data_IF_110968268232
#
_entry.id   IF_110968268232
#
_cell.length_a   1.000
_cell.length_b   1.000
_cell.length_c   1.000
_cell.angle_alpha   90.00
_cell.angle_beta   90.00
_cell.angle_gamma   90.00
#
_symmetry.space_group_name_H-M   'P 1'
#
loop_
_entity.id
_entity.type
_entity.pdbx_description
1 polymer ?
#
# COMPACT_ATOMS: atom_id res chain seq x y z
N UNK A 1 17.97 4.33 14.52
CA UNK A 1 17.32 4.54 12.88
C UNK A 1 16.45 3.08 12.63
N UNK A 2 14.89 3.60 12.59
CA UNK A 2 14.22 2.66 12.03
C UNK A 2 14.88 1.77 10.11
N UNK A 3 14.56 0.75 10.68
CA UNK A 3 14.62 -0.26 9.25
C UNK A 3 13.42 -0.26 8.34
N UNK A 4 11.90 -0.32 8.68
CA UNK A 4 10.98 0.11 7.79
C UNK A 4 9.99 1.35 8.14
N UNK A 5 9.08 1.89 7.44
CA UNK A 5 8.27 2.48 7.95
C UNK A 5 7.04 2.31 7.02
N UNK A 6 6.01 2.14 7.27
CA UNK A 6 4.92 1.40 6.66
C UNK A 6 4.15 2.76 6.79
N UNK A 7 3.46 3.04 5.75
CA UNK A 7 2.37 4.11 5.31
C UNK A 7 1.07 3.92 5.16
N UNK A 8 0.11 4.00 5.91
CA UNK A 8 -1.34 3.40 5.17
C UNK A 8 -2.18 4.59 5.50
N UNK A 9 -2.61 5.05 3.84
CA UNK A 9 -3.30 6.09 3.47
C UNK A 9 -5.16 5.45 3.29
N UNK A 10 -5.58 6.46 4.41
CA UNK A 10 -6.85 6.00 4.84
C UNK A 10 -8.34 7.06 4.23
N UNK A 11 -9.29 6.44 3.55
CA UNK A 11 -10.53 7.92 3.30
C UNK A 11 -11.59 7.08 3.77
N UNK A 12 -12.50 7.04 4.72
CA UNK A 12 -13.43 6.20 5.34
C UNK A 12 -13.02 4.69 5.42
N UNK A 13 -14.20 3.74 5.66
CA UNK A 13 -13.85 2.55 6.23
C UNK A 13 -13.19 2.02 7.39
N UNK A 14 -13.78 2.07 8.37
CA UNK A 14 -12.86 1.81 9.97
C UNK A 14 -12.28 0.21 9.91
N UNK A 15 -14.04 -0.48 9.41
CA UNK A 15 -13.60 -1.66 9.33
C UNK A 15 -12.56 -2.58 8.60
N UNK A 16 -12.22 -2.22 7.00
CA UNK A 16 -11.16 -2.24 5.76
C UNK A 16 -9.79 -2.10 7.08
N UNK A 17 -9.63 -0.37 7.46
CA UNK A 17 -8.33 0.09 8.45
C UNK A 17 -7.87 -0.82 9.73
N UNK A 18 -9.10 -1.15 10.32
CA UNK A 18 -8.65 -2.14 11.58
C UNK A 18 -8.70 -4.05 11.20
N UNK A 19 -8.75 -4.11 10.12
CA UNK A 19 -8.33 -5.64 9.36
C UNK A 19 -6.76 -5.51 9.14
N UNK A 20 -6.92 -4.21 8.46
CA UNK A 20 -5.16 -4.11 7.92
C UNK A 20 -4.45 -3.85 9.29
N UNK A 21 -4.77 -2.94 9.78
CA UNK A 21 -3.70 -2.75 10.83
C UNK A 21 -3.34 -3.56 11.61
N UNK A 22 -4.63 -4.47 12.24
CA UNK A 22 -4.36 -5.62 13.10
C UNK A 22 -3.38 -6.63 12.11
N UNK A 23 -3.85 -6.68 10.98
CA UNK A 23 -2.44 -8.03 10.71
C UNK A 23 -1.55 -7.52 10.47
N UNK A 24 -0.88 -5.87 9.75
CA UNK A 24 0.57 -5.78 10.12
C UNK A 24 0.72 -5.54 11.36
N UNK A 25 0.14 -5.31 12.51
CA UNK A 25 0.87 -4.98 13.88
C UNK A 25 0.85 -6.87 14.55
N UNK A 26 0.14 -7.45 13.82
CA UNK A 26 0.94 -9.05 14.52
C UNK A 26 1.98 -9.37 13.28
N UNK A 27 2.32 -8.69 12.56
CA UNK A 27 3.65 -9.20 11.72
C UNK A 27 4.83 -8.28 11.72
N UNK A 28 4.87 -7.34 12.50
CA UNK A 28 6.07 -6.05 12.32
C UNK A 28 7.02 -6.57 12.63
N UNK A 29 8.20 -6.50 11.24
CA UNK A 29 9.69 -6.51 12.10
C UNK A 29 9.82 -5.85 13.15
N UNK A 30 11.18 -5.89 13.77
CA UNK A 30 11.78 -4.93 14.86
C UNK A 30 12.29 -4.01 14.27
N UNK A 31 11.90 -2.44 14.57
CA UNK A 31 12.37 -0.89 14.08
C UNK A 31 11.77 -0.90 13.30
N UNK A 32 10.65 -0.98 13.17
CA UNK A 32 9.53 -0.67 12.29
C UNK A 32 8.05 0.18 12.56
N UNK A 33 8.21 1.62 12.48
CA UNK A 33 7.02 2.52 12.22
C UNK A 33 5.79 2.58 11.46
N UNK A 34 4.97 2.94 12.01
CA UNK A 34 3.36 2.65 11.40
C UNK A 34 2.30 3.46 11.47
N UNK A 35 2.61 4.61 10.14
CA UNK A 35 2.01 5.70 10.13
C UNK A 35 0.93 5.59 9.41
N UNK A 36 -0.23 6.14 9.86
CA UNK A 36 -1.62 5.75 9.30
C UNK A 36 -2.32 7.50 8.86
N UNK A 37 -2.42 7.43 7.65
CA UNK A 37 -2.62 9.26 7.49
C UNK A 37 -4.35 9.06 7.35
N UNK A 38 -5.38 9.85 7.72
CA UNK A 38 -6.71 9.78 7.59
C UNK A 38 -6.43 11.40 6.61
N UNK A 39 -7.01 10.87 5.08
CA UNK A 39 -7.10 11.76 4.24
C UNK A 39 -8.47 12.34 4.33
N UNK A 40 -8.36 12.82 5.75
CA UNK A 40 -9.91 13.63 6.18
C UNK A 40 -11.33 12.66 5.74
N UNK A 41 -11.48 11.48 6.37
CA UNK A 41 -12.29 11.05 6.34
C UNK A 41 -13.86 11.36 7.02
N UNK A 42 -15.08 10.93 6.61
CA UNK A 42 -15.81 11.46 6.33
C UNK A 42 -16.76 10.52 7.86
N UNK A 43 -16.30 9.58 7.84
CA UNK A 43 -16.63 8.82 9.65
C UNK A 43 -15.78 8.85 10.50
N UNK A 44 -15.66 7.77 10.93
CA UNK A 44 -15.48 7.53 12.73
C UNK A 44 -13.65 6.99 12.52
N UNK A 45 -13.49 6.60 11.08
CA UNK A 45 -12.13 6.25 10.91
C UNK A 45 -11.10 6.64 11.61
N UNK A 46 -10.94 8.13 12.02
CA UNK A 46 -9.65 8.61 12.65
C UNK A 46 -9.72 8.52 14.12
N UNK A 47 -11.43 8.34 14.73
CA UNK A 47 -11.32 8.27 16.01
C UNK A 47 -11.35 6.63 16.15
N UNK A 48 -11.71 5.53 15.89
CA UNK A 48 -11.41 4.18 15.43
C UNK A 48 -10.04 4.15 15.91
N UNK A 49 -9.12 4.46 14.57
CA UNK A 49 -7.45 4.32 14.85
C UNK A 49 -6.81 5.17 16.17
N UNK A 50 -7.12 6.39 16.20
CA UNK A 50 -6.84 6.59 17.48
C UNK A 50 -6.82 5.75 18.98
N UNK A 51 -8.19 5.06 18.96
CA UNK A 51 -8.19 4.82 20.00
C UNK A 51 -8.12 3.02 20.21
N UNK A 52 -7.91 2.37 19.04
CA UNK A 52 -7.85 0.81 19.11
C UNK A 52 -6.53 0.44 18.61
N UNK A 53 -5.80 1.65 18.15
CA UNK A 53 -3.98 0.82 17.58
C UNK A 53 -3.45 2.26 18.01
N UNK A 54 -3.07 2.85 19.30
CA UNK A 54 -2.13 3.76 19.73
C UNK A 54 -0.67 3.76 19.78
N UNK A 55 -0.30 2.33 19.10
CA UNK A 55 0.80 2.01 18.68
C UNK A 55 1.01 2.53 17.28
N UNK A 56 0.25 3.31 17.21
CA UNK A 56 0.63 3.60 15.20
C UNK A 56 0.61 5.19 15.43
N UNK A 57 1.62 5.65 14.55
CA UNK A 57 1.38 7.58 14.36
C UNK A 57 0.38 7.71 13.57
N UNK A 58 -0.58 8.23 14.45
CA UNK A 58 -1.72 9.20 13.03
C UNK A 58 -1.97 10.36 12.85
N UNK A 59 -1.17 10.93 11.60
CA UNK A 59 -1.91 12.15 10.81
C UNK A 59 -3.04 12.17 10.15
N UNK A 60 -3.64 13.52 11.16
CA UNK A 60 -5.17 13.42 10.49
C UNK A 60 -5.00 14.60 9.35
N UNK A 61 -5.20 14.61 8.16
CA UNK A 61 -5.38 15.53 7.56
C UNK A 61 -6.93 16.41 7.34
N UNK A 62 -6.62 17.38 7.04
CA UNK A 62 -8.22 18.35 6.93
C UNK A 62 -8.59 19.01 5.57
N UNK A 63 -8.30 17.75 4.27
CA UNK A 63 -8.68 18.01 2.84
C UNK A 63 -8.36 16.46 2.31
N UNK A 64 -9.10 16.03 1.62
CA UNK A 64 -8.74 15.06 0.66
C UNK A 64 -7.73 15.34 -0.33
N UNK A 65 -6.61 15.19 -0.44
CA UNK A 65 -5.68 15.54 -1.55
C UNK A 65 -5.72 14.65 -2.31
N UNK A 66 -6.06 13.28 -1.94
CA UNK A 66 -6.03 12.39 -3.00
C UNK A 66 -4.82 11.31 -2.27
N UNK A 67 -4.20 9.88 -3.17
CA UNK A 67 -3.14 9.02 -2.45
C UNK A 67 -2.45 9.11 -2.43
N UNK A 68 -1.66 10.13 -3.50
CA UNK A 68 0.09 10.32 -3.66
C UNK A 68 0.43 11.81 -2.85
N UNK A 69 -0.53 12.58 -2.89
CA UNK A 69 -0.21 13.51 -1.50
C UNK A 69 -0.46 13.17 -0.48
N UNK A 70 -1.01 12.03 0.23
CA UNK A 70 -1.07 11.99 1.64
C UNK A 70 0.27 11.06 1.90
N UNK A 71 0.54 10.02 0.97
CA UNK A 71 1.17 9.49 1.20
C UNK A 71 2.92 9.97 1.33
N UNK A 72 2.99 11.74 0.07
CA UNK A 72 3.99 12.25 0.14
C UNK A 72 4.56 13.18 1.55
N UNK A 73 3.11 13.32 2.40
CA UNK A 73 3.51 14.12 3.37
C UNK A 73 4.44 13.44 4.10
N UNK A 74 4.06 11.96 4.74
CA UNK A 74 5.20 11.08 5.48
C UNK A 74 6.27 10.80 4.80
N UNK A 75 6.32 10.49 3.14
CA UNK A 75 7.73 10.32 2.82
C UNK A 75 8.52 10.88 2.59
N UNK A 76 8.10 12.28 2.79
CA UNK A 76 9.52 13.49 2.81
C UNK A 76 10.15 13.48 4.30
N UNK A 77 9.85 12.74 5.10
CA UNK A 77 9.58 12.69 6.77
C UNK A 77 10.53 11.37 6.94
N UNK A 78 10.55 9.83 6.08
CA UNK A 78 11.06 8.84 6.34
C UNK A 78 12.26 9.39 6.22
N UNK A 79 13.02 8.43 7.20
CA UNK A 79 14.29 8.49 7.75
C UNK A 79 14.68 6.92 8.05
N UNK A 80 13.84 5.93 7.20
CA UNK A 80 14.01 4.47 7.71
C UNK A 80 14.92 3.61 6.56
N UNK A 81 15.38 2.83 6.24
CA UNK A 81 16.06 2.19 5.06
C UNK A 81 15.10 1.85 3.87
N UNK A 82 13.81 1.82 4.24
CA UNK A 82 13.31 0.93 3.49
C UNK A 82 11.47 1.77 4.09
N UNK A 83 11.27 2.04 2.88
CA UNK A 83 9.08 2.36 2.95
C UNK A 83 8.08 1.71 2.26
N UNK A 84 7.32 0.71 2.98
CA UNK A 84 5.95 0.31 2.56
C UNK A 84 5.14 1.05 2.51
N UNK A 85 4.36 1.19 1.45
CA UNK A 85 3.03 1.80 0.81
C UNK A 85 1.79 0.68 1.02
N UNK A 86 0.82 0.55 2.09
CA UNK A 86 0.29 -0.34 1.85
C UNK A 86 -1.34 0.28 1.76
N UNK A 87 -2.11 -0.16 0.77
CA UNK A 87 -3.49 -0.06 1.07
C UNK A 87 -4.30 -0.69 2.28
N UNK A 88 -5.73 1.08 2.45
CA UNK A 88 -5.96 0.10 3.78
C UNK A 88 -7.06 -0.91 3.96
N UNK A 89 -7.24 -1.46 2.77
CA UNK A 89 -7.81 -2.75 2.32
C UNK A 89 -7.05 -4.07 2.23
N UNK A 90 -5.80 -3.83 2.34
CA UNK A 90 -4.88 -5.01 2.21
C UNK A 90 -4.36 -6.00 3.66
N UNK A 91 -4.59 -7.43 3.88
CA UNK A 91 -4.43 -7.92 4.64
C UNK A 91 -2.76 -8.23 4.68
N UNK A 92 -1.88 -8.61 5.55
CA UNK A 92 -0.58 -9.16 5.79
C UNK A 92 -0.30 -10.25 6.20
N UNK A 93 0.40 -11.50 5.43
CA UNK A 93 0.46 -12.48 6.34
C UNK A 93 1.42 -12.65 6.58
N UNK A 94 1.74 -13.08 8.10
CA UNK A 94 3.14 -13.97 9.01
C UNK A 94 4.29 -13.85 8.24
N UNK A 95 5.64 -13.05 8.54
CA UNK A 95 6.48 -13.34 7.58
C UNK A 95 6.62 -12.40 6.46
N UNK A 96 5.64 -12.02 5.84
CA UNK A 96 5.74 -11.55 4.40
C UNK A 96 6.34 -10.32 4.29
N UNK A 97 6.57 -9.40 5.63
CA UNK A 97 7.43 -8.05 5.73
C UNK A 97 8.88 -8.64 6.06
N UNK A 98 9.40 -9.88 6.71
CA UNK A 98 10.59 -9.99 6.84
C UNK A 98 11.28 -10.51 5.32
N UNK A 99 10.51 -11.25 4.58
CA UNK A 99 10.46 -11.83 3.50
C UNK A 99 10.60 -10.95 2.32
N UNK A 100 10.40 -9.96 2.52
CA UNK A 100 10.45 -8.49 1.46
C UNK A 100 11.40 -7.94 1.68
N UNK A 101 12.00 -7.56 3.33
CA UNK A 101 12.92 -7.09 3.26
C UNK A 101 14.60 -7.88 3.43
N UNK A 102 14.19 -9.07 3.00
CA UNK A 102 15.65 -9.68 3.29
C UNK A 102 15.71 -9.70 1.21
N UNK A 103 14.65 -9.86 0.37
CA UNK A 103 14.56 -9.32 -0.75
C UNK A 103 15.98 -8.45 -1.12
N UNK A 104 15.07 -7.46 -0.81
CA UNK A 104 15.48 -6.47 -1.26
C UNK A 104 17.18 -5.93 -0.69
N UNK A 105 17.26 -6.53 0.63
CA UNK A 105 18.82 -6.62 1.01
C UNK A 105 19.81 -7.38 0.04
N UNK A 106 19.14 -8.53 -0.25
CA UNK A 106 19.66 -9.74 -1.13
C UNK A 106 20.23 -8.83 -2.35
N UNK A 107 19.33 -8.30 -3.13
CA UNK A 107 19.51 -7.40 -4.39
C UNK A 107 19.98 -6.00 -4.35
N UNK A 108 20.59 -5.63 -3.64
CA UNK A 108 20.99 -4.18 -3.55
C UNK A 108 20.59 -3.27 -5.47
N UNK A 109 20.50 -3.49 -6.66
CA UNK A 109 20.22 -3.03 -7.71
C UNK A 109 18.98 -2.83 -7.57
N UNK A 110 17.78 -3.27 -6.92
CA UNK A 110 16.17 -3.28 -6.71
C UNK A 110 16.14 -2.09 -6.28
N UNK A 111 15.43 -1.18 -6.66
CA UNK A 111 14.94 0.16 -5.92
C UNK A 111 13.57 0.16 -5.32
N UNK A 112 12.82 -1.25 -6.16
CA UNK A 112 11.11 -1.14 -5.32
C UNK A 112 11.13 -3.05 -5.57
N UNK A 113 10.52 -3.32 -4.92
CA UNK A 113 9.77 -4.93 -4.66
C UNK A 113 7.92 -4.69 -4.65
N UNK A 114 7.20 -5.75 -4.92
CA UNK A 114 6.14 -5.40 -5.07
C UNK A 114 5.63 -6.97 -4.90
N UNK A 115 4.45 -7.69 -3.57
CA UNK A 115 4.74 -8.82 -3.42
C UNK A 115 3.31 -9.48 -4.17
N UNK A 116 2.90 -10.89 -4.35
CA UNK A 116 1.76 -11.20 -5.20
C UNK A 116 0.18 -10.87 -4.15
N UNK A 117 -0.62 -10.48 -4.88
CA UNK A 117 -1.77 -10.11 -4.44
C UNK A 117 -3.13 -10.86 -4.59
N UNK A 118 -3.59 -11.66 -3.43
CA UNK A 118 -4.80 -12.48 -3.66
C UNK A 118 -6.13 -12.05 -3.20
N UNK A 119 -7.09 -12.55 -3.98
CA UNK A 119 -8.07 -12.09 -3.05
C UNK A 119 -8.67 -13.26 -1.95
N UNK A 120 -9.46 -12.77 -0.93
CA UNK A 120 -10.04 -13.85 -0.28
C UNK A 120 -10.01 -15.34 -0.61
N UNK A 121 -10.70 -15.17 -1.78
CA UNK A 121 -10.86 -16.73 -1.81
C UNK A 121 -9.46 -17.38 -3.05
N UNK A 122 -8.48 -16.88 -2.36
CA UNK A 122 -7.36 -17.42 -3.22
C UNK A 122 -6.62 -16.86 -3.80
N UNK A 123 -7.80 -16.29 -5.18
CA UNK A 123 -7.24 -15.83 -6.41
C UNK A 123 -6.11 -14.77 -6.94
N UNK A 124 -5.46 -15.02 -7.72
CA UNK A 124 -4.59 -14.00 -8.04
C UNK A 124 -5.59 -12.66 -8.69
N UNK A 125 -4.77 -11.70 -7.41
CA UNK A 125 -5.52 -10.44 -8.29
C UNK A 125 -4.49 -9.79 -9.55
N UNK A 126 -5.02 -9.68 -10.97
CA UNK A 126 -4.74 -9.65 -11.97
C UNK A 126 -3.97 -8.12 -12.05
N UNK A 127 -4.94 -7.01 -11.38
CA UNK A 127 -4.49 -5.75 -11.10
C UNK A 127 -2.81 -5.54 -10.56
N UNK A 128 -2.85 -6.91 -9.39
CA UNK A 128 -1.24 -6.34 -9.00
C UNK A 128 -0.35 -6.79 -9.91
N UNK A 129 -0.27 -7.15 -11.23
CA UNK A 129 0.62 -7.21 -12.01
C UNK A 129 0.50 -6.00 -13.12
N UNK A 130 0.87 -4.99 -13.02
CA UNK A 130 1.10 -3.70 -14.40
C UNK A 130 2.57 -3.72 -14.63
N UNK A 131 2.48 -3.83 -16.10
CA UNK A 131 3.40 -2.92 -16.58
C UNK A 131 3.72 -1.87 -16.62
N UNK A 132 5.20 -1.05 -16.89
CA UNK A 132 5.25 0.02 -16.91
C UNK A 132 4.76 0.69 -18.44
N UNK A 133 4.10 1.82 -18.26
CA UNK A 133 3.32 2.29 -19.00
C UNK A 133 4.33 3.09 -20.04
N UNK A 134 3.83 2.35 -21.63
CA UNK A 134 4.91 2.79 -22.62
C UNK A 134 3.83 3.51 -23.30
N UNK A 135 4.32 4.47 -24.22
CA UNK A 135 3.13 5.38 -25.05
C UNK A 135 3.02 4.19 -26.28
N UNK A 136 3.95 2.89 -26.88
CA UNK A 136 3.42 2.48 -27.25
C UNK A 136 2.48 0.69 -27.18
N UNK A 137 2.52 0.52 -25.84
CA UNK A 137 1.33 0.11 -25.03
C UNK A 137 -0.06 1.03 -25.04
N UNK A 138 -0.15 1.74 -25.00
CA UNK A 138 -1.12 2.39 -24.73
C UNK A 138 -1.83 3.00 -26.92
N UNK A 139 -1.31 3.33 -27.31
CA UNK A 139 -1.33 3.16 -28.92
C UNK A 139 -1.88 1.85 -28.98
N UNK A 140 -1.50 0.71 -28.68
CA UNK A 140 -2.00 -0.85 -29.11
C UNK A 140 -3.20 -1.08 -28.23
N UNK A 141 -3.11 -0.71 -27.23
CA UNK A 141 -4.62 -0.84 -25.85
C UNK A 141 -6.19 0.19 -27.06
N UNK A 142 -5.04 1.46 -27.50
CA UNK A 142 -6.68 2.05 -28.48
C UNK A 142 -6.68 1.65 -29.84
N UNK A 143 -5.73 1.48 -30.41
CA UNK A 143 -6.31 0.72 -31.67
C UNK A 143 -6.87 -0.49 -31.93
N UNK A 144 -6.43 -1.66 -30.73
CA UNK A 144 -7.27 -2.74 -30.35
C UNK A 144 -8.96 -2.62 -29.51
N UNK A 145 -9.22 -1.43 -29.17
CA UNK A 145 -10.37 -1.06 -28.77
C UNK A 145 -11.23 -0.45 -30.14
N UNK A 146 -10.68 0.06 -30.94
CA UNK A 146 -11.44 0.38 -31.78
C UNK A 146 -11.70 -0.41 -33.31
N UNK A 147 -10.96 -1.32 -33.01
CA UNK A 147 -10.98 -2.97 -33.62
C UNK A 147 -12.55 -4.10 -32.92
N UNK A 148 -12.79 -3.42 -32.02
CA UNK A 148 -13.84 -4.41 -31.61
C UNK A 148 -12.79 -5.17 -30.72
N UNK A 149 -12.06 -5.64 -30.50
CA UNK A 149 -10.95 -6.49 -29.77
C UNK A 149 -10.87 -6.25 -28.52
N UNK A 150 -11.63 -6.50 -27.56
CA UNK A 150 -11.32 -6.60 -26.04
C UNK A 150 -11.09 -7.55 -25.60
N UNK A 151 -10.03 -7.77 -25.66
CA UNK A 151 -8.90 -8.84 -25.08
C UNK A 151 -8.13 -7.69 -23.60
N UNK A 152 -8.64 -8.69 -22.49
CA UNK A 152 -8.37 -8.22 -21.36
C UNK A 152 -7.09 -8.59 -21.32
N UNK A 153 -5.85 -7.93 -21.55
CA UNK A 153 -4.21 -7.93 -21.67
C UNK A 153 -3.60 -6.69 -21.10
N UNK A 154 -4.08 -7.14 -19.35
CA UNK A 154 -2.74 -6.29 -19.14
C UNK A 154 -1.97 -7.15 -18.42
N UNK A 155 -2.08 -8.36 -18.96
CA UNK A 155 -0.81 -9.40 -18.46
C UNK A 155 0.83 -8.89 -19.63
#
# INVERSE_FOLDING_TARGET
>A
MDRLQIIVVTYGRPDLVARCLSSVLRSIPEKTTVHVVDNNSPDDTAEMVAARFPEVTLHRRTSNDGFAVANNAVLTEVTAEYALLLNPDTEIEPGLLDHLLDGMDENPDVGMVGCRLVTADGILDHAAKRRIPSPWAALRYFALRLVGRTGSSYT
#
